data_IF_489839908120
#
_entry.id   IF_489839908120
#
_cell.length_a   1.000
_cell.length_b   1.000
_cell.length_c   1.000
_cell.angle_alpha   90.00
_cell.angle_beta   90.00
_cell.angle_gamma   90.00
#
_symmetry.space_group_name_H-M   'P 1'
#
loop_
_entity.id
_entity.type
_entity.pdbx_description
1 polymer ?
#
# COMPACT_ATOMS: atom_id res chain seq x y z
N UNK A 1 4.64 13.37 10.32
CA UNK A 1 4.28 13.01 8.82
C UNK A 1 3.76 11.91 9.07
N UNK A 2 2.33 11.45 8.73
CA UNK A 2 1.88 9.96 8.67
C UNK A 2 1.78 9.81 7.16
N UNK A 3 1.99 8.46 6.76
CA UNK A 3 2.26 7.66 5.57
C UNK A 3 1.20 6.90 5.40
N UNK A 4 0.25 7.09 4.38
CA UNK A 4 -0.79 5.74 3.81
C UNK A 4 0.30 4.95 2.90
N UNK A 5 0.03 3.42 2.52
CA UNK A 5 0.76 3.20 1.54
C UNK A 5 -0.69 2.08 1.79
N UNK A 6 -1.06 1.74 0.03
CA UNK A 6 -1.60 0.77 -0.38
C UNK A 6 -1.17 0.00 -1.41
N UNK A 7 -0.88 -1.12 -1.19
CA UNK A 7 0.34 -2.25 -2.10
C UNK A 7 -0.26 -3.29 -2.08
N UNK A 8 0.73 -4.04 -3.03
CA UNK A 8 0.79 -5.51 -3.27
C UNK A 8 2.09 -6.26 -2.46
N UNK A 9 1.41 -7.77 -1.75
CA UNK A 9 2.35 -8.09 -0.94
C UNK A 9 3.88 -8.49 -1.72
N UNK A 10 3.85 -8.24 -3.36
CA UNK A 10 5.23 -9.00 -3.56
C UNK A 10 6.33 -7.55 -3.23
N UNK A 11 5.70 -6.41 -3.28
CA UNK A 11 6.56 -4.80 -3.20
C UNK A 11 7.20 -4.88 -1.57
N UNK A 12 6.86 -6.33 -0.25
CA UNK A 12 7.30 -6.12 0.93
C UNK A 12 8.70 -5.44 0.79
N UNK A 13 9.90 -5.80 0.01
CA UNK A 13 11.03 -4.94 0.07
C UNK A 13 11.24 -3.66 -0.25
N UNK A 14 10.75 -2.79 -1.63
CA UNK A 14 10.56 -1.95 -1.95
C UNK A 14 9.69 -0.84 -1.09
N UNK A 15 9.19 -1.56 -0.41
CA UNK A 15 8.12 -0.66 1.23
C UNK A 15 9.26 -0.31 2.07
N UNK A 16 9.91 -1.47 2.58
CA UNK A 16 10.69 -1.93 3.41
C UNK A 16 11.90 -0.74 2.94
N UNK A 17 12.36 -0.60 2.17
CA UNK A 17 13.46 0.31 1.56
C UNK A 17 12.78 1.54 2.10
N UNK A 18 11.86 2.18 1.02
CA UNK A 18 11.43 3.66 1.07
C UNK A 18 11.06 3.85 2.59
N UNK A 19 10.69 2.70 3.79
CA UNK A 19 10.51 3.40 4.86
C UNK A 19 11.48 3.37 5.51
N UNK A 20 13.26 2.56 5.40
CA UNK A 20 14.34 3.38 5.68
C UNK A 20 14.53 4.84 5.74
N UNK A 21 14.18 5.44 4.57
CA UNK A 21 13.90 6.90 4.27
C UNK A 21 13.70 7.98 4.69
N UNK A 22 12.39 7.77 5.23
CA UNK A 22 11.26 8.52 5.91
C UNK A 22 10.99 8.68 7.64
N UNK A 23 11.97 8.18 8.10
CA UNK A 23 12.01 8.40 9.78
C UNK A 23 10.40 7.88 9.98
N UNK A 24 9.73 7.38 9.90
CA UNK A 24 8.75 6.56 10.25
C UNK A 24 9.33 5.53 11.18
N UNK A 25 8.35 5.50 13.01
CA UNK A 25 8.83 4.50 13.79
C UNK A 25 7.88 3.68 14.11
N UNK A 26 6.72 4.22 13.73
CA UNK A 26 5.38 3.11 13.92
C UNK A 26 4.73 2.79 12.43
N UNK A 27 4.72 1.59 12.87
CA UNK A 27 3.82 1.03 11.14
C UNK A 27 2.77 0.20 11.31
N UNK A 28 1.41 0.08 11.40
CA UNK A 28 0.60 -0.38 11.57
C UNK A 28 -0.04 -1.17 10.48
N UNK A 29 -0.11 -2.18 9.86
CA UNK A 29 -0.70 -2.51 8.80
C UNK A 29 -2.23 -3.28 9.42
N UNK A 30 -2.45 -2.91 8.38
CA UNK A 30 -4.32 -2.48 9.12
C UNK A 30 -5.45 -3.36 7.72
N UNK A 31 -6.16 -4.41 8.80
CA UNK A 31 -7.01 -5.22 8.15
C UNK A 31 -8.64 -4.49 8.17
N UNK A 32 -8.94 -4.34 7.39
CA UNK A 32 -10.77 -4.54 7.29
C UNK A 32 -11.43 -4.89 8.10
N UNK A 33 -12.43 -4.26 9.07
CA UNK A 33 -13.45 -4.89 10.31
C UNK A 33 -14.27 -5.01 9.08
N UNK A 34 -14.14 -6.41 8.53
CA UNK A 34 -15.28 -7.49 7.91
C UNK A 34 -15.69 -8.49 8.95
N UNK A 35 -17.08 -8.51 9.08
CA UNK A 35 -17.81 -10.17 9.48
C UNK A 35 -17.69 -11.24 8.65
N UNK A 36 -17.15 -11.35 7.03
CA UNK A 36 -16.73 -12.77 6.64
C UNK A 36 -15.50 -13.23 7.17
N UNK A 37 -15.44 -13.80 8.43
CA UNK A 37 -14.67 -14.55 9.11
C UNK A 37 -13.24 -15.61 7.86
N UNK A 38 -13.66 -16.11 6.83
CA UNK A 38 -12.91 -16.51 5.68
C UNK A 38 -12.18 -15.57 4.85
N UNK A 39 -12.69 -13.88 4.85
CA UNK A 39 -12.08 -12.65 4.33
C UNK A 39 -11.04 -12.28 5.26
N UNK A 40 -11.39 -12.46 6.78
CA UNK A 40 -10.57 -11.75 7.67
C UNK A 40 -9.54 -13.32 7.93
N UNK A 41 -9.34 -14.24 7.71
CA UNK A 41 -8.44 -15.37 8.12
C UNK A 41 -7.29 -15.27 6.93
N UNK A 42 -7.58 -14.92 5.80
CA UNK A 42 -7.00 -14.76 4.66
C UNK A 42 -5.78 -13.67 4.52
N UNK A 43 -6.53 -12.53 4.93
CA UNK A 43 -6.24 -11.10 4.93
C UNK A 43 -5.27 -11.04 6.33
N UNK A 44 -5.17 -11.63 7.01
CA UNK A 44 -4.76 -11.59 8.34
C UNK A 44 -3.12 -12.49 8.04
N UNK A 45 -3.52 -13.77 7.37
CA UNK A 45 -2.32 -14.55 6.61
C UNK A 45 -1.75 -13.63 6.07
N UNK A 46 -1.60 -13.50 5.11
CA UNK A 46 -1.25 -12.00 3.79
C UNK A 46 -0.21 -10.91 5.03
N UNK A 47 -1.01 -10.24 5.68
CA UNK A 47 -0.37 -9.23 6.66
C UNK A 47 0.54 -9.48 7.37
N UNK A 48 0.44 -10.86 8.22
CA UNK A 48 1.67 -11.43 8.65
C UNK A 48 2.86 -12.07 8.06
N UNK A 49 2.38 -12.59 7.23
CA UNK A 49 3.74 -12.72 6.30
C UNK A 49 4.28 -11.48 5.41
N UNK A 50 3.65 -10.25 5.07
CA UNK A 50 4.15 -8.91 4.79
C UNK A 50 4.90 -8.79 6.09
N UNK A 51 4.11 -8.38 7.17
CA UNK A 51 5.02 -8.22 8.41
C UNK A 51 6.62 -8.71 8.61
N UNK A 52 6.03 -10.04 8.50
CA UNK A 52 7.76 -10.51 8.62
C UNK A 52 8.59 -10.66 7.87
N UNK A 53 8.53 -10.56 6.40
CA UNK A 53 9.54 -10.01 5.58
C UNK A 53 9.97 -8.48 5.94
N UNK A 54 9.02 -7.27 5.97
CA UNK A 54 9.53 -6.35 6.49
C UNK A 54 10.65 -6.17 7.59
N UNK A 55 9.86 -6.91 8.53
CA UNK A 55 10.68 -6.90 9.77
C UNK A 55 12.27 -7.45 9.73
N UNK A 56 12.07 -8.33 8.56
CA UNK A 56 13.20 -9.16 8.28
C UNK A 56 14.59 -8.03 7.84
N UNK A 57 13.83 -6.86 7.18
CA UNK A 57 14.38 -5.95 6.30
C UNK A 57 14.66 -4.69 7.34
N UNK A 58 13.29 -4.55 8.24
CA UNK A 58 13.68 -3.02 9.42
C UNK A 58 14.33 -3.73 10.09
N UNK A 59 15.01 -4.77 10.90
CA UNK A 59 15.83 -5.27 11.87
C UNK A 59 17.08 -5.26 12.07
N UNK A 60 17.38 -4.67 10.51
CA UNK A 60 19.30 -4.71 10.65
C UNK A 60 20.05 -3.34 10.94
N UNK A 61 18.63 -2.03 10.93
CA UNK A 61 18.92 -0.65 12.06
C UNK A 61 17.75 0.14 12.20
N UNK A 62 17.00 -0.23 12.15
CA UNK A 62 16.05 0.65 12.48
C UNK A 62 15.09 0.49 14.11
N UNK A 63 14.98 1.14 14.61
CA UNK A 63 13.79 1.40 15.94
C UNK A 63 12.24 1.47 15.90
N UNK A 64 12.04 0.60 14.39
CA UNK A 64 10.51 0.15 13.89
C UNK A 64 9.71 -0.35 14.31
N UNK A 65 8.66 -0.14 14.96
CA UNK A 65 7.35 -0.68 15.97
C UNK A 65 6.39 -1.05 14.48
N UNK A 66 6.27 -2.18 14.02
CA UNK A 66 5.60 -2.51 12.74
C UNK A 66 4.66 -3.76 13.45
N UNK A 67 3.67 -3.47 13.45
CA UNK A 67 2.30 -4.74 14.19
C UNK A 67 0.94 -4.78 13.01
N UNK A 68 0.37 -5.93 12.95
CA UNK A 68 -0.91 -5.94 12.26
C UNK A 68 -2.24 -5.57 13.15
N UNK A 69 -3.00 -4.77 12.47
CA UNK A 69 -4.06 -4.27 13.57
C UNK A 69 -5.58 -4.29 13.04
N UNK A 70 -6.35 -4.72 13.68
CA UNK A 70 -7.93 -3.82 13.04
C UNK A 70 -7.62 -2.24 12.46
N UNK A 71 -8.33 -2.36 11.09
CA UNK A 71 -8.84 -0.56 10.90
C UNK A 71 -9.68 0.05 11.80
N UNK A 72 -10.36 -0.43 12.67
CA UNK A 72 -11.78 0.49 13.71
C UNK A 72 -10.22 0.42 15.16
N UNK A 73 -9.20 -0.31 14.82
CA UNK A 73 -8.64 0.11 15.75
C UNK A 73 -7.09 1.41 15.78
N UNK A 74 -7.10 2.13 14.93
CA UNK A 74 -6.94 2.92 14.07
C UNK A 74 -6.87 4.47 14.82
N UNK A 75 -7.80 5.12 15.36
CA UNK A 75 -7.96 5.93 16.13
C UNK A 75 -7.22 5.74 17.63
N UNK A 76 -7.19 4.10 18.03
CA UNK A 76 -6.64 4.41 19.49
C UNK A 76 -4.89 4.26 19.37
N UNK A 77 -4.62 3.39 18.29
CA UNK A 77 -3.24 3.27 17.95
C UNK A 77 -2.19 4.13 16.94
N UNK A 78 -3.15 5.63 16.19
CA UNK A 78 -2.25 5.92 15.35
C UNK A 78 -2.57 7.44 16.56
N UNK A 79 -1.09 7.88 17.13
CA UNK A 79 -1.01 8.95 17.56
C UNK A 79 0.38 9.66 17.40
N UNK A 80 0.14 11.26 17.25
CA UNK A 80 1.35 11.52 16.68
C UNK A 80 2.02 11.68 15.17
N UNK A 81 3.47 11.76 15.06
CA UNK A 81 4.10 11.63 13.73
C UNK A 81 5.32 10.68 13.98
N UNK A 82 5.29 10.30 12.69
CA UNK A 82 6.17 9.19 12.16
C UNK A 82 5.39 7.99 11.84
N UNK A 83 4.11 7.80 11.92
CA UNK A 83 3.25 6.77 11.43
C UNK A 83 3.30 6.37 9.90
N UNK A 84 3.43 5.06 9.98
CA UNK A 84 2.82 4.91 7.87
C UNK A 84 1.82 3.50 8.59
N UNK A 85 0.67 3.58 7.74
CA UNK A 85 -0.31 2.75 7.58
C UNK A 85 -0.86 2.31 6.02
N UNK A 86 -0.62 0.98 6.59
CA UNK A 86 -0.69 -0.28 5.73
C UNK A 86 -1.59 -0.74 4.70
N UNK A 87 -1.57 -0.69 3.90
CA UNK A 87 -3.18 -1.78 3.67
C UNK A 87 -2.42 -2.76 2.48
N UNK A 88 -2.04 -3.90 2.61
CA UNK A 88 -1.47 -5.09 1.77
C UNK A 88 -2.81 -5.79 1.22
N UNK A 89 -3.09 -5.69 0.35
CA UNK A 89 -4.13 -6.55 -0.95
C UNK A 89 -2.60 -7.95 -1.14
N UNK A 90 -3.59 -9.20 -1.84
CA UNK A 90 -3.07 -10.14 -2.21
C UNK A 90 -3.09 -10.19 -3.74
N UNK A 91 -1.71 -10.91 -4.12
CA UNK A 91 -1.33 -10.93 -5.85
C UNK A 91 -2.06 -11.18 -6.45
N UNK A 92 -2.97 -12.21 -6.32
CA UNK A 92 -4.74 -12.81 -7.31
C UNK A 92 -5.47 -11.48 -7.28
N UNK A 93 -5.32 -10.48 -6.53
CA UNK A 93 -5.85 -8.96 -7.10
C UNK A 93 -6.07 -8.90 -7.97
N UNK A 94 -4.60 -9.66 -8.99
CA UNK A 94 -4.66 -8.75 -9.87
C UNK A 94 -5.23 -9.56 -11.29
N UNK A 95 -6.17 -10.95 -10.68
CA UNK A 95 -7.36 -11.72 -11.61
C UNK A 95 -8.10 -10.90 -12.36
N UNK A 96 -8.70 -9.90 -11.45
CA UNK A 96 -9.77 -8.84 -11.54
C UNK A 96 -9.47 -7.62 -11.32
N UNK A 97 -8.75 -6.80 -12.19
CA UNK A 97 -8.41 -5.39 -12.31
C UNK A 97 -9.48 -4.24 -11.93
N UNK A 98 -10.71 -4.36 -12.33
CA UNK A 98 -12.19 -3.84 -11.45
C UNK A 98 -12.16 -3.43 -10.46
N UNK A 99 -12.44 -4.98 -9.42
CA UNK A 99 -12.46 -5.32 -8.11
C UNK A 99 -11.32 -4.75 -7.81
N UNK A 100 -9.74 -4.94 -8.45
CA UNK A 100 -8.74 -4.20 -7.53
C UNK A 100 -9.07 -2.43 -7.38
N UNK A 101 -9.20 -2.24 -8.92
CA UNK A 101 -9.20 -0.72 -8.43
C UNK A 101 -10.25 -0.19 -7.25
N UNK A 102 -11.31 -0.66 -7.12
CA UNK A 102 -12.26 -0.89 -6.63
C UNK A 102 -12.09 -0.83 -4.75
N UNK A 103 -11.26 -2.07 -4.57
CA UNK A 103 -10.42 -2.29 -3.49
C UNK A 103 -9.59 -1.21 -2.56
N UNK A 104 -8.85 -0.44 -3.80
CA UNK A 104 -7.64 0.21 -3.42
C UNK A 104 -8.72 1.51 -3.41
N UNK A 105 -9.56 2.05 -4.20
CA UNK A 105 -10.13 3.18 -3.48
C UNK A 105 -11.08 3.37 -2.32
N UNK A 106 -11.53 1.90 -1.84
CA UNK A 106 -12.39 1.92 -0.64
C UNK A 106 -10.95 2.11 0.30
N UNK A 107 -9.81 1.53 0.13
CA UNK A 107 -8.57 1.64 0.85
C UNK A 107 -8.16 2.87 1.04
N UNK A 108 -8.45 3.79 0.39
CA UNK A 108 -7.77 5.19 0.61
C UNK A 108 -9.13 5.73 1.31
N UNK A 109 -10.09 5.66 1.06
CA UNK A 109 -11.59 6.40 1.82
C UNK A 109 -10.90 5.23 3.28
N UNK A 110 -10.56 4.21 4.09
CA UNK A 110 -10.72 3.76 5.03
C UNK A 110 -9.58 4.61 5.77
N UNK A 111 -8.23 4.94 4.74
CA UNK A 111 -7.02 5.88 5.71
C UNK A 111 -7.23 6.69 5.37
N UNK A 112 -7.48 7.50 5.11
CA UNK A 112 -7.64 9.07 4.49
C UNK A 112 -7.28 9.94 5.48
N UNK A 113 -8.66 9.95 6.88
CA UNK A 113 -8.74 10.50 8.73
C UNK A 113 -7.09 10.59 8.92
N UNK A 114 -6.43 9.37 8.61
CA UNK A 114 -5.34 9.03 9.57
C UNK A 114 -3.74 9.62 8.69
N UNK A 115 -3.73 10.24 8.06
CA UNK A 115 -2.47 10.59 7.00
C UNK A 115 -2.70 11.67 6.41
N UNK A 116 -1.56 11.94 5.54
CA UNK A 116 -0.93 13.36 5.17
C UNK A 116 -1.67 12.79 4.01
N UNK A 117 -0.47 12.49 2.95
CA UNK A 117 -0.61 11.65 1.65
C UNK A 117 -0.89 9.64 2.06
N UNK A 118 -1.22 9.31 0.62
CA UNK A 118 -1.19 8.06 0.35
C UNK A 118 -0.03 7.66 -0.72
N UNK A 119 0.76 6.82 -0.66
CA UNK A 119 1.38 5.88 -2.15
C UNK A 119 0.92 4.93 -2.65
N UNK A 120 0.52 4.95 -3.79
CA UNK A 120 -0.13 3.57 -3.84
C UNK A 120 1.19 2.54 -4.79
N UNK A 121 1.21 2.21 -3.95
CA UNK A 121 2.52 0.99 -4.01
C UNK A 121 1.79 -0.47 -5.19
N UNK A 122 1.00 -0.47 -5.95
CA UNK A 122 0.03 -0.83 -6.80
C UNK A 122 0.63 -0.49 -8.16
N UNK A 123 0.80 -1.77 -8.88
CA UNK A 123 0.25 -1.33 -10.13
C UNK A 123 -0.71 -2.39 -10.77
N UNK A 124 -1.41 -0.85 -11.17
CA UNK A 124 -3.12 -1.01 -11.40
C UNK A 124 -3.08 -2.28 -12.89
N UNK A 125 -2.90 -2.92 -12.68
CA UNK A 125 -2.18 -4.30 -13.78
C UNK A 125 -3.47 -4.48 -14.76
N UNK A 126 -3.57 -4.35 -16.11
CA UNK A 126 -4.63 -4.34 -17.05
C UNK A 126 -5.16 -2.81 -17.28
N UNK A 127 -5.13 -1.60 -16.48
CA UNK A 127 -5.26 -0.21 -16.59
C UNK A 127 -4.36 0.07 -17.42
N UNK A 128 -4.74 1.13 -18.87
CA UNK A 128 -3.87 2.18 -19.70
C UNK A 128 -3.05 3.09 -18.53
N UNK A 129 -2.13 3.94 -19.09
CA UNK A 129 -1.65 4.99 -18.40
C UNK A 129 -3.05 6.53 -18.44
N UNK A 130 -3.59 6.23 -18.73
CA UNK A 130 -4.63 7.07 -18.64
C UNK A 130 -5.73 6.79 -17.62
N UNK A 131 -6.21 5.51 -17.86
CA UNK A 131 -7.36 4.89 -17.17
C UNK A 131 -6.55 5.06 -15.37
N UNK A 132 -5.14 4.84 -15.25
CA UNK A 132 -4.49 5.08 -13.86
C UNK A 132 -4.32 6.49 -13.46
N UNK A 133 -4.24 7.56 -14.68
CA UNK A 133 -4.30 8.71 -14.05
C UNK A 133 -5.77 9.61 -13.87
N UNK A 134 -6.66 8.91 -14.42
CA UNK A 134 -8.39 9.48 -14.17
C UNK A 134 -8.67 8.73 -13.04
N UNK A 135 -8.10 7.43 -12.63
CA UNK A 135 -8.51 7.26 -11.22
C UNK A 135 -7.33 7.79 -10.18
N UNK A 136 -6.39 8.12 -9.93
CA UNK A 136 -5.72 9.36 -9.57
C UNK A 136 -6.17 10.30 -8.69
N UNK A 137 -6.77 10.71 -10.25
CA UNK A 137 -7.58 12.00 -10.07
C UNK A 137 -8.83 12.29 -9.22
N UNK A 138 -9.90 11.21 -9.48
CA UNK A 138 -10.82 10.78 -8.80
C UNK A 138 -11.01 10.49 -7.41
N UNK A 139 -9.55 10.27 -7.00
CA UNK A 139 -9.57 9.57 -5.57
C UNK A 139 -8.50 10.49 -5.12
N UNK A 140 -8.02 11.53 -5.19
CA UNK A 140 -7.41 12.37 -5.36
C UNK A 140 -8.95 13.79 -4.42
N UNK A 141 -9.80 13.81 -5.74
CA UNK A 141 -10.64 15.21 -5.58
C UNK A 141 -12.04 14.20 -4.82
N UNK A 142 -12.46 13.14 -4.42
CA UNK A 142 -13.27 12.38 -3.86
C UNK A 142 -12.85 12.42 -2.49
N UNK A 143 -11.52 11.80 -2.02
CA UNK A 143 -11.00 11.46 -0.33
C UNK A 143 -10.07 13.20 0.05
N UNK A 144 -10.51 14.00 -0.94
CA UNK A 144 -9.33 14.94 -0.93
C UNK A 144 -8.15 15.10 0.10
N UNK A 145 -7.12 13.87 -0.25
CA UNK A 145 -6.10 13.87 0.36
C UNK A 145 -5.10 13.54 -0.87
N UNK A 146 -3.81 14.01 -1.16
CA UNK A 146 -3.50 13.37 -2.30
C UNK A 146 -2.93 11.88 -1.88
N UNK A 147 -2.61 11.41 -3.01
CA UNK A 147 -2.65 10.00 -4.10
C UNK A 147 -1.21 9.71 -4.73
N UNK A 148 -0.32 9.56 -4.81
CA UNK A 148 1.01 9.35 -5.45
C UNK A 148 0.95 7.94 -5.70
N UNK A 149 1.45 7.56 -7.11
CA UNK A 149 1.78 6.51 -7.56
C UNK A 149 3.20 6.63 -8.08
N UNK A 150 4.09 5.67 -7.65
CA UNK A 150 5.63 5.42 -8.48
C UNK A 150 5.26 5.57 -9.98
N UNK A 151 6.28 6.77 -10.63
CA UNK A 151 6.69 6.71 -12.17
C UNK A 151 8.01 7.13 -12.04
N UNK A 152 7.98 7.01 -13.91
CA UNK A 152 9.64 7.44 -13.91
C UNK A 152 9.23 8.45 -15.62
N UNK A 153 10.35 9.23 -16.02
CA UNK A 153 10.57 10.14 -17.05
C UNK A 153 9.66 9.63 -17.76
N UNK A 154 8.89 8.35 -18.36
CA UNK A 154 7.68 7.60 -18.83
C UNK A 154 6.33 7.76 -18.68
N UNK A 155 6.08 8.26 -17.21
CA UNK A 155 4.86 7.71 -16.89
C UNK A 155 4.81 6.64 -15.73
N UNK A 156 3.24 6.45 -15.30
CA UNK A 156 3.10 5.51 -13.97
C UNK A 156 3.81 3.91 -14.27
N UNK A 157 4.64 3.22 -12.98
CA UNK A 157 4.55 1.97 -13.34
C UNK A 157 3.00 1.33 -13.80
N UNK A 158 2.55 0.20 -15.15
CA UNK A 158 1.74 0.06 -14.87
C UNK A 158 1.95 -1.23 -14.58
N UNK A 159 2.96 -2.03 -13.44
CA UNK A 159 2.60 -3.46 -12.98
C UNK A 159 3.64 -3.34 -11.64
N UNK A 160 3.32 -3.88 -11.03
CA UNK A 160 4.02 -4.44 -9.82
C UNK A 160 5.60 -4.83 -10.03
N UNK A 161 5.46 -5.70 -10.96
CA UNK A 161 7.03 -6.13 -11.62
C UNK A 161 7.87 -5.04 -11.84
N UNK A 162 7.28 -3.91 -13.05
CA UNK A 162 8.04 -2.41 -12.96
C UNK A 162 8.14 -1.85 -11.85
N UNK A 163 7.65 -1.67 -10.67
CA UNK A 163 7.97 -0.92 -10.09
C UNK A 163 9.00 -2.26 -8.92
N UNK A 164 9.04 -3.29 -9.18
CA UNK A 164 10.34 -3.74 -8.96
C UNK A 164 11.71 -3.71 -9.51
N UNK A 165 11.48 -4.21 -10.98
CA UNK A 165 12.54 -4.23 -11.88
C UNK A 165 12.95 -3.14 -12.88
N UNK A 166 12.06 -2.19 -12.55
CA UNK A 166 12.38 -1.19 -13.70
C UNK A 166 11.74 -1.62 -14.98
N UNK A 167 10.98 -0.79 -15.51
CA UNK A 167 10.08 -0.82 -17.00
C UNK A 167 10.61 -0.82 -18.07
N UNK A 168 12.22 -0.63 -17.74
CA UNK A 168 13.34 -0.75 -18.98
C UNK A 168 13.84 -2.27 -19.28
N UNK A 169 13.59 -2.79 -17.96
CA UNK A 169 13.95 -4.62 -17.73
C UNK A 169 12.98 -5.43 -17.85
N UNK A 170 11.94 -5.04 -17.59
CA UNK A 170 10.70 -5.78 -18.18
C UNK A 170 9.98 -5.54 -19.58
N UNK A 171 10.69 -4.41 -19.96
CA UNK A 171 9.77 -4.54 -21.31
C UNK A 171 10.71 -5.27 -22.45
N UNK A 172 12.17 -6.06 -21.94
CA UNK A 172 13.22 -6.66 -22.86
C UNK A 172 13.00 -8.00 -22.89
N UNK A 173 12.27 -8.31 -21.54
CA UNK A 173 11.86 -9.34 -21.94
C UNK A 173 10.59 -9.81 -22.55
#
# INVERSE_FOLDING_TARGET
MRLGIISCEILSTEIADMLRHTGIRDVFIIIPSGDDGASYMRMMFVSNRFLNVLRSFLNVNLNVNARVIKSSELRRHVRGDNVAILRITEIRAHDRPYLLLKEIEESVYEIKDFVDFIILGYGLCGNSEREIRDALKRMEHNAKIPVYMPSDGEGYFNNCIEIVLGRDKVRRI
#
